data_IF_028430518302
#
_entry.id   IF_028430518302
#
_cell.length_a   1.000
_cell.length_b   1.000
_cell.length_c   1.000
_cell.angle_alpha   90.00
_cell.angle_beta   90.00
_cell.angle_gamma   90.00
#
_symmetry.space_group_name_H-M   'P 1'
#
loop_
_entity.id
_entity.type
_entity.pdbx_description
1 polymer ?
#
# COMPACT_ATOMS: atom_id res chain seq x y z
N UNK A 1 -1.13 50.67 48.38
CA UNK A 1 -3.05 49.99 48.29
C UNK A 1 -2.25 48.71 48.19
N UNK A 2 -2.81 48.01 49.00
CA UNK A 2 -2.80 46.50 49.30
C UNK A 2 -3.81 45.76 48.46
N UNK A 3 -3.63 45.38 47.35
CA UNK A 3 -4.23 44.35 46.79
C UNK A 3 -4.89 43.61 47.41
N UNK A 4 -6.22 42.82 47.37
CA UNK A 4 -7.24 42.08 47.74
C UNK A 4 -6.70 40.75 47.44
N UNK A 5 -5.77 39.92 48.12
CA UNK A 5 -5.68 39.25 47.30
C UNK A 5 -6.70 37.96 47.10
N UNK A 6 -8.18 38.47 47.46
CA UNK A 6 -9.27 37.23 47.54
C UNK A 6 -9.99 37.79 45.87
N UNK A 7 -9.92 39.62 45.76
CA UNK A 7 -10.59 39.96 44.50
C UNK A 7 -9.09 39.01 43.00
N UNK A 8 -7.86 39.26 43.32
CA UNK A 8 -7.54 38.27 42.63
C UNK A 8 -7.06 37.06 42.04
N UNK A 9 -7.24 36.51 43.32
CA UNK A 9 -8.26 34.78 42.75
C UNK A 9 -9.59 34.62 42.26
N UNK A 10 -10.52 35.21 42.74
CA UNK A 10 -11.40 35.19 41.74
C UNK A 10 -11.30 35.71 40.71
N UNK A 11 -11.02 36.81 40.16
CA UNK A 11 -10.67 36.82 38.69
C UNK A 11 -10.18 36.13 37.84
N UNK A 12 -8.53 35.05 38.58
CA UNK A 12 -8.07 33.92 37.61
C UNK A 12 -8.71 32.74 37.05
N UNK A 13 -10.06 32.64 38.71
CA UNK A 13 -10.74 31.20 38.93
C UNK A 13 -11.76 31.85 37.70
N UNK A 14 -12.44 32.89 37.47
CA UNK A 14 -13.42 33.27 36.60
C UNK A 14 -12.83 33.11 35.04
N UNK A 15 -11.66 33.89 35.16
CA UNK A 15 -11.10 33.68 33.51
C UNK A 15 -10.38 32.48 33.32
N UNK A 16 -9.92 31.75 33.83
CA UNK A 16 -9.63 30.33 33.73
C UNK A 16 -11.35 29.30 33.77
N UNK A 17 -11.74 29.72 34.02
CA UNK A 17 -13.15 29.05 33.75
C UNK A 17 -14.04 29.92 32.45
N UNK A 18 -13.90 30.87 32.23
CA UNK A 18 -14.17 31.24 30.78
C UNK A 18 -13.72 31.09 29.58
N UNK A 19 -12.28 30.97 29.73
CA UNK A 19 -11.76 30.08 28.62
C UNK A 19 -11.43 28.54 28.66
N UNK A 20 -11.45 28.03 29.46
CA UNK A 20 -12.03 26.59 29.91
C UNK A 20 -13.31 26.14 28.65
N UNK A 21 -14.46 26.68 29.22
CA UNK A 21 -15.82 26.50 28.58
C UNK A 21 -15.85 26.63 27.13
N UNK A 22 -15.17 27.86 27.02
CA UNK A 22 -15.74 28.90 25.51
C UNK A 22 -14.69 28.00 24.75
N UNK A 23 -12.88 27.83 25.30
CA UNK A 23 -12.29 26.67 24.62
C UNK A 23 -12.98 24.77 24.11
N UNK A 24 -13.77 24.71 24.86
CA UNK A 24 -14.61 23.29 24.61
C UNK A 24 -15.41 23.61 23.98
N UNK A 25 -16.19 24.57 24.31
CA UNK A 25 -17.67 24.77 23.04
C UNK A 25 -16.86 24.85 21.48
N UNK A 26 -15.75 25.42 21.57
CA UNK A 26 -15.43 26.38 19.87
C UNK A 26 -14.55 25.02 19.68
N UNK A 27 -14.11 23.71 20.37
CA UNK A 27 -13.96 22.50 19.93
C UNK A 27 -14.79 21.67 19.66
N UNK A 28 -16.18 21.46 20.25
CA UNK A 28 -16.99 20.61 19.95
C UNK A 28 -17.70 20.66 18.55
N UNK A 29 -17.83 22.66 18.41
CA UNK A 29 -18.59 23.47 16.72
C UNK A 29 -17.54 22.97 15.86
N UNK A 30 -16.33 22.97 16.12
CA UNK A 30 -15.32 22.58 15.06
C UNK A 30 -15.63 21.22 14.41
N UNK A 31 -15.31 20.10 15.39
CA UNK A 31 -15.08 18.71 14.96
C UNK A 31 -16.95 18.19 14.78
N UNK A 32 -17.88 18.92 15.07
CA UNK A 32 -19.03 18.48 14.47
C UNK A 32 -19.21 19.37 13.30
N UNK A 33 -18.49 19.90 12.89
CA UNK A 33 -18.02 20.52 11.46
C UNK A 33 -19.14 21.55 11.03
N UNK A 34 -19.52 22.36 12.41
CA UNK A 34 -20.38 23.79 12.29
C UNK A 34 -19.73 25.02 11.87
N UNK A 35 -18.57 24.96 11.96
CA UNK A 35 -17.33 25.95 11.41
C UNK A 35 -16.99 26.21 9.63
N UNK A 36 -17.21 24.76 9.44
CA UNK A 36 -17.06 24.29 7.84
C UNK A 36 -18.44 24.76 7.21
N UNK A 37 -18.81 26.51 6.29
CA UNK A 37 -20.08 26.37 5.79
C UNK A 37 -20.51 25.19 5.83
N UNK A 38 -22.18 24.42 5.69
CA UNK A 38 -22.96 23.52 4.49
C UNK A 38 -22.61 24.27 3.15
N UNK A 39 -22.77 25.50 2.42
CA UNK A 39 -22.29 25.74 0.88
C UNK A 39 -20.93 25.27 0.84
N UNK A 40 -19.87 25.24 1.58
CA UNK A 40 -18.33 24.86 1.02
C UNK A 40 -18.45 22.90 1.35
N UNK A 41 -19.24 22.85 2.15
CA UNK A 41 -19.14 21.32 1.78
C UNK A 41 -20.51 20.44 0.90
N UNK A 42 -20.99 21.37 0.70
CA UNK A 42 -21.70 21.23 -0.95
C UNK A 42 -21.12 21.55 -1.66
N UNK A 43 -20.22 22.77 -1.74
CA UNK A 43 -19.42 22.82 -3.27
C UNK A 43 -18.27 22.09 -3.41
N UNK A 44 -17.57 21.35 -2.24
CA UNK A 44 -16.33 20.01 -2.48
C UNK A 44 -17.33 18.81 -2.96
N UNK A 45 -18.44 18.66 -2.48
CA UNK A 45 -19.29 17.67 -3.52
C UNK A 45 -20.01 17.82 -4.86
N UNK A 46 -19.90 18.99 -5.18
CA UNK A 46 -20.25 19.23 -6.42
C UNK A 46 -19.52 19.19 -7.12
N UNK A 47 -18.03 19.87 -6.74
CA UNK A 47 -16.51 19.40 -7.50
C UNK A 47 -16.29 18.19 -8.14
N UNK A 48 -16.47 17.13 -6.73
CA UNK A 48 -16.74 15.47 -6.80
C UNK A 48 -17.54 14.76 -7.84
N UNK A 49 -18.44 15.71 -8.26
CA UNK A 49 -19.72 15.30 -8.76
C UNK A 49 -19.78 16.11 -10.20
N UNK A 50 -18.80 17.04 -10.61
CA UNK A 50 -18.88 18.13 -11.91
C UNK A 50 -18.64 17.56 -13.15
N UNK A 51 -19.41 17.22 -14.58
CA UNK A 51 -19.17 16.63 -15.23
C UNK A 51 -18.32 18.10 -16.31
N UNK A 52 -18.06 18.93 -16.17
CA UNK A 52 -17.27 20.08 -16.89
C UNK A 52 -15.89 19.60 -16.23
N UNK A 53 -15.56 19.29 -15.21
CA UNK A 53 -14.09 19.05 -15.19
C UNK A 53 -13.74 17.60 -15.57
N UNK A 54 -14.40 16.97 -16.19
CA UNK A 54 -14.15 15.88 -16.76
C UNK A 54 -14.26 16.11 -18.22
N UNK A 55 -14.48 17.42 -18.42
CA UNK A 55 -13.59 17.69 -20.25
C UNK A 55 -12.33 17.76 -19.86
N UNK A 56 -11.82 16.51 -20.21
CA UNK A 56 -10.42 16.42 -20.34
C UNK A 56 -9.75 17.68 -21.28
N UNK A 57 -8.50 18.18 -20.58
CA UNK A 57 -7.82 18.87 -21.77
C UNK A 57 -7.67 18.41 -22.81
N UNK A 58 -8.02 19.17 -24.31
CA UNK A 58 -7.82 18.62 -25.79
C UNK A 58 -6.33 18.01 -25.89
N UNK A 59 -6.86 16.65 -25.54
CA UNK A 59 -5.60 15.64 -26.01
C UNK A 59 -6.76 14.83 -27.52
N UNK A 60 -6.10 15.25 -28.30
CA UNK A 60 -6.39 14.34 -29.59
C UNK A 60 -6.77 13.25 -29.35
N UNK A 61 -8.07 12.58 -29.10
CA UNK A 61 -8.12 10.78 -28.58
C UNK A 61 -8.14 10.63 -30.11
N UNK A 62 -7.77 11.04 -31.32
CA UNK A 62 -7.90 10.33 -32.70
C UNK A 62 -6.34 9.79 -32.53
N UNK A 63 -5.12 9.90 -31.94
CA UNK A 63 -4.07 9.63 -31.93
C UNK A 63 -3.66 8.93 -30.77
N UNK A 64 -4.32 8.56 -29.79
CA UNK A 64 -4.10 7.60 -28.02
C UNK A 64 -5.38 6.55 -28.67
N UNK A 65 -5.37 5.95 -29.56
CA UNK A 65 -6.03 4.51 -29.66
C UNK A 65 -5.81 4.05 -28.28
N UNK A 66 -6.27 3.67 -27.20
CA UNK A 66 -6.73 2.90 -26.36
C UNK A 66 -7.38 1.64 -26.38
N UNK A 67 -7.08 0.91 -27.64
CA UNK A 67 -7.94 -0.43 -27.76
C UNK A 67 -7.75 -1.48 -27.55
N UNK A 68 -7.26 -1.58 -26.40
CA UNK A 68 -6.27 -2.66 -25.33
C UNK A 68 -7.64 -3.18 -24.09
N UNK A 69 -8.41 -2.71 -23.85
CA UNK A 69 -9.10 -2.78 -22.91
C UNK A 69 -10.78 -2.87 -23.04
N UNK A 70 -10.86 -4.09 -23.65
CA UNK A 70 -12.44 -4.98 -24.17
C UNK A 70 -12.34 -5.86 -22.49
N UNK A 71 -13.85 -4.94 -21.90
CA UNK A 71 -14.19 -5.87 -20.51
C UNK A 71 -13.20 -5.20 -19.29
N UNK A 72 -13.34 -4.25 -19.11
CA UNK A 72 -12.68 -4.25 -17.31
C UNK A 72 -13.84 -4.32 -16.41
N UNK A 73 -15.18 -5.23 -16.62
CA UNK A 73 -15.74 -5.87 -15.45
C UNK A 73 -15.00 -6.69 -14.60
N UNK A 74 -14.72 -6.24 -13.92
CA UNK A 74 -13.66 -7.01 -13.13
C UNK A 74 -14.81 -8.00 -11.74
N UNK A 75 -15.11 -9.26 -12.52
CA UNK A 75 -16.22 -10.52 -12.19
C UNK A 75 -14.89 -11.19 -11.26
N UNK A 76 -15.36 -11.76 -10.83
CA UNK A 76 -14.83 -13.01 -10.13
C UNK A 76 -13.55 -14.51 -11.01
N UNK A 77 -14.19 -14.21 -12.16
CA UNK A 77 -13.60 -14.73 -13.19
C UNK A 77 -12.15 -14.12 -13.71
N UNK A 78 -12.44 -12.79 -13.70
CA UNK A 78 -11.19 -11.95 -14.31
C UNK A 78 -10.03 -12.01 -13.61
N UNK A 79 -10.39 -12.50 -11.88
CA UNK A 79 -8.91 -12.68 -10.86
C UNK A 79 -8.75 -13.54 -10.94
N UNK A 80 -9.37 -15.10 -11.45
CA UNK A 80 -8.65 -16.09 -11.67
C UNK A 80 -8.18 -16.16 -12.79
N UNK A 81 -8.46 -15.23 -14.10
CA UNK A 81 -7.82 -15.33 -15.02
C UNK A 81 -6.21 -14.37 -15.27
N UNK A 82 -6.31 -13.17 -14.01
CA UNK A 82 -5.31 -12.53 -13.78
C UNK A 82 -4.39 -12.95 -12.68
N UNK A 83 -4.40 -13.84 -12.44
CA UNK A 83 -3.38 -14.83 -11.24
C UNK A 83 -3.77 -14.09 -10.26
N UNK A 84 -4.67 -13.52 -9.77
CA UNK A 84 -4.63 -12.62 -8.35
C UNK A 84 -4.81 -13.73 -7.23
N UNK A 85 -6.13 -15.10 -7.50
CA UNK A 85 -5.80 -15.96 -6.82
C UNK A 85 -4.32 -17.16 -6.71
N UNK A 86 -3.35 -16.42 -5.73
CA UNK A 86 -2.16 -17.02 -5.64
C UNK A 86 -2.41 -18.65 -5.13
N UNK A 87 -2.64 -19.49 -5.90
CA UNK A 87 -2.82 -20.63 -5.49
C UNK A 87 -1.35 -21.44 -4.72
N UNK A 88 -1.59 -20.97 -3.33
CA UNK A 88 -0.51 -21.25 -2.08
C UNK A 88 -0.51 -22.84 -2.28
N UNK A 89 1.02 -23.20 -2.41
CA UNK A 89 0.99 -24.28 -2.43
C UNK A 89 1.40 -24.93 -1.35
N UNK A 90 1.04 -26.05 -0.67
CA UNK A 90 0.82 -26.67 0.60
C UNK A 90 2.16 -26.60 1.36
N UNK A 91 2.89 -25.54 2.14
CA UNK A 91 4.27 -25.50 2.72
C UNK A 91 4.22 -26.58 4.00
N UNK A 92 5.36 -27.73 4.02
CA UNK A 92 5.49 -27.70 4.92
C UNK A 92 6.71 -28.25 5.55
N UNK A 93 6.97 -26.77 6.23
CA UNK A 93 8.22 -26.68 7.36
C UNK A 93 7.88 -25.80 8.26
N UNK A 94 8.78 -26.28 9.61
CA UNK A 94 8.69 -24.55 10.72
C UNK A 94 9.47 -23.39 10.16
N UNK A 95 8.31 -22.31 10.23
CA UNK A 95 9.05 -21.05 10.16
C UNK A 95 9.95 -20.37 11.23
N UNK A 96 11.11 -20.04 10.83
CA UNK A 96 12.07 -19.00 12.18
C UNK A 96 11.06 -18.14 12.26
N UNK A 97 11.19 -18.06 13.67
CA UNK A 97 10.33 -16.94 14.13
C UNK A 97 10.60 -15.72 13.89
N UNK A 98 9.89 -14.47 13.58
CA UNK A 98 10.25 -13.03 13.00
C UNK A 98 9.74 -12.48 14.30
N UNK A 99 10.94 -11.81 14.96
CA UNK A 99 10.84 -11.14 16.65
C UNK A 99 9.87 -9.95 16.27
N UNK A 100 9.25 -10.25 16.94
CA UNK A 100 7.95 -9.00 17.08
C UNK A 100 8.24 -7.42 17.26
N UNK A 101 9.14 -7.85 18.47
CA UNK A 101 9.42 -6.14 19.09
C UNK A 101 10.56 -5.39 18.26
N UNK A 102 10.98 -6.02 17.13
CA UNK A 102 12.17 -4.95 16.47
C UNK A 102 11.64 -3.71 16.19
N UNK A 103 12.09 -3.02 16.06
CA UNK A 103 11.75 -1.19 15.65
C UNK A 103 12.43 -1.36 14.17
N UNK A 104 12.77 -1.95 13.98
CA UNK A 104 13.35 -2.11 12.39
C UNK A 104 12.49 -1.91 11.58
N UNK A 105 13.18 -0.86 10.09
CA UNK A 105 12.09 -0.74 8.64
C UNK A 105 11.68 -1.65 8.01
N UNK A 106 10.73 -1.75 7.67
CA UNK A 106 9.90 -3.04 6.99
C UNK A 106 9.62 -2.31 5.46
N UNK A 107 10.11 -3.51 4.33
CA UNK A 107 10.33 -2.96 3.02
C UNK A 107 9.71 -4.07 2.01
N UNK A 108 8.88 -3.60 1.15
CA UNK A 108 8.66 -4.53 -0.35
C UNK A 108 9.46 -4.44 -1.17
N UNK A 109 10.02 -5.67 -1.48
CA UNK A 109 10.86 -5.38 -3.24
C UNK A 109 10.07 -6.44 -4.05
N UNK A 110 10.31 -5.66 -5.02
CA UNK A 110 9.58 -5.94 -6.07
C UNK A 110 10.76 -6.74 -7.77
N UNK A 111 11.25 -8.04 -7.34
CA UNK A 111 11.96 -8.62 -8.10
C UNK A 111 11.24 -8.43 -9.78
N UNK A 112 11.54 -7.55 -10.89
CA UNK A 112 11.35 -7.75 -12.25
C UNK A 112 11.93 -8.68 -13.33
N UNK A 113 11.36 -9.74 -14.10
CA UNK A 113 12.25 -10.09 -14.92
C UNK A 113 12.32 -8.73 -16.22
N UNK A 114 13.65 -8.96 -16.41
CA UNK A 114 13.84 -7.60 -17.72
C UNK A 114 14.12 -8.62 -19.20
N UNK A 115 14.72 -9.59 -18.76
CA UNK A 115 14.58 -10.82 -20.17
C UNK A 115 13.06 -10.83 -20.65
N UNK A 116 12.48 -10.60 -20.39
CA UNK A 116 10.94 -10.49 -20.78
C UNK A 116 10.55 -9.00 -21.78
N UNK A 117 11.43 -8.22 -21.88
CA UNK A 117 11.13 -7.29 -22.59
C UNK A 117 9.82 -6.46 -22.21
N UNK A 118 9.12 -6.54 -21.12
CA UNK A 118 7.76 -5.68 -20.59
C UNK A 118 8.05 -4.17 -21.04
N UNK A 119 7.26 -3.53 -21.51
CA UNK A 119 7.36 -2.17 -21.55
C UNK A 119 6.80 -1.84 -20.13
N UNK A 120 7.10 -0.19 -19.94
CA UNK A 120 6.84 0.55 -18.53
C UNK A 120 6.01 -0.08 -18.08
N UNK A 121 4.45 0.78 -18.60
CA UNK A 121 3.23 0.13 -17.85
C UNK A 121 3.33 -0.99 -17.77
N UNK A 122 3.31 -1.77 -18.06
CA UNK A 122 3.37 -3.26 -17.98
C UNK A 122 3.91 -3.69 -16.48
N UNK A 123 4.89 -3.50 -16.40
CA UNK A 123 5.90 -3.67 -15.49
C UNK A 123 5.41 -2.96 -14.42
N UNK A 124 4.85 -1.97 -13.91
CA UNK A 124 4.49 -1.37 -13.05
C UNK A 124 2.70 -1.69 -12.85
N UNK A 125 1.68 -2.16 -13.83
CA UNK A 125 0.98 -2.85 -13.70
C UNK A 125 1.02 -4.15 -12.71
N UNK A 126 1.90 -5.00 -13.30
CA UNK A 126 2.44 -6.25 -12.46
C UNK A 126 3.59 -6.04 -10.75
N UNK A 127 4.16 -4.99 -10.80
CA UNK A 127 4.57 -4.60 -9.44
C UNK A 127 3.43 -4.37 -8.84
N UNK A 128 2.71 -3.96 -9.16
CA UNK A 128 0.94 -3.16 -8.22
C UNK A 128 0.63 -4.74 -7.69
N UNK A 129 0.31 -5.53 -9.00
CA UNK A 129 -0.24 -6.90 -8.64
C UNK A 129 0.39 -7.65 -7.52
N UNK A 130 1.74 -8.00 -7.28
CA UNK A 130 2.43 -8.22 -6.75
C UNK A 130 3.04 -8.25 -5.21
N UNK A 131 2.68 -6.77 -5.38
CA UNK A 131 2.72 -5.58 -3.69
C UNK A 131 1.22 -5.93 -3.07
N UNK A 132 0.03 -6.11 -4.07
CA UNK A 132 -1.20 -7.02 -3.58
C UNK A 132 -1.08 -8.31 -2.86
N UNK A 133 -0.85 -8.97 -3.74
CA UNK A 133 -0.60 -10.41 -3.21
C UNK A 133 0.13 -10.35 -2.05
N UNK A 134 0.97 -9.98 -1.84
CA UNK A 134 2.22 -9.81 -0.74
C UNK A 134 1.06 -9.59 0.58
N UNK A 135 0.51 -7.92 0.31
CA UNK A 135 -0.13 -7.60 1.46
C UNK A 135 -1.71 -8.48 1.77
N UNK A 136 -1.93 -9.52 0.73
CA UNK A 136 -3.30 -9.95 1.27
C UNK A 136 -3.01 -11.35 1.69
N UNK A 137 -1.18 -11.86 1.29
CA UNK A 137 -0.95 -12.89 2.11
C UNK A 137 -0.82 -12.93 3.72
N UNK A 138 -0.06 -11.11 3.47
CA UNK A 138 -0.01 -10.98 5.27
C UNK A 138 -1.37 -10.95 5.90
N UNK A 139 -1.76 -10.23 5.32
CA UNK A 139 -3.50 -9.40 5.98
C UNK A 139 -4.11 -10.87 6.61
N UNK A 140 -3.70 -12.10 5.76
CA UNK A 140 -5.13 -12.95 5.99
C UNK A 140 -4.30 -13.96 7.60
N UNK A 141 -3.41 -13.51 7.64
CA UNK A 141 -2.75 -13.65 8.79
C UNK A 141 -3.46 -13.55 10.29
N UNK A 142 -3.55 -14.37 11.53
CA UNK A 142 -4.30 -14.20 12.52
C UNK A 142 -3.30 -12.62 13.16
N UNK A 143 -4.30 -11.96 13.71
CA UNK A 143 -4.29 -10.74 14.70
C UNK A 143 -2.58 -10.83 14.98
N UNK A 144 -2.99 -11.23 16.29
CA UNK A 144 -2.10 -11.99 17.21
C UNK A 144 -0.58 -12.31 16.70
N UNK A 145 -0.23 -12.60 15.17
CA UNK A 145 1.24 -12.71 14.41
C UNK A 145 1.80 -12.11 14.31
N UNK A 146 3.33 -12.62 14.05
CA UNK A 146 4.42 -11.53 13.62
C UNK A 146 4.36 -11.27 12.65
N UNK A 147 3.69 -11.78 11.22
CA UNK A 147 3.34 -11.42 9.80
C UNK A 147 2.28 -10.34 10.05
N UNK A 148 1.78 -10.15 10.83
CA UNK A 148 0.51 -8.84 11.25
C UNK A 148 1.19 -7.74 11.72
N UNK A 149 1.82 -7.77 12.48
CA UNK A 149 2.93 -6.92 13.47
C UNK A 149 4.19 -6.56 11.99
N UNK A 150 4.74 -7.07 11.30
CA UNK A 150 5.36 -6.49 10.16
C UNK A 150 4.71 -5.91 9.36
N UNK A 151 3.07 -6.23 9.11
CA UNK A 151 2.23 -5.43 8.02
C UNK A 151 1.76 -4.02 8.69
N UNK A 152 1.35 -4.30 9.52
CA UNK A 152 0.89 -2.94 10.19
C UNK A 152 2.32 -2.13 10.33
N UNK A 153 3.79 -2.66 10.49
CA UNK A 153 4.72 -1.61 10.69
C UNK A 153 4.86 -1.41 9.22
N UNK A 154 4.91 -1.75 8.54
CA UNK A 154 5.10 -1.63 6.74
C UNK A 154 3.75 -0.10 6.45
N UNK A 155 2.45 -0.69 7.15
CA UNK A 155 1.73 0.31 6.67
C UNK A 155 2.11 1.74 7.52
N UNK A 156 2.55 1.80 8.90
CA UNK A 156 2.78 2.85 9.27
C UNK A 156 4.03 3.88 9.14
N UNK A 157 4.66 2.82 8.29
CA UNK A 157 6.15 3.25 7.86
C UNK A 157 6.20 3.63 6.44
N UNK A 158 5.07 4.23 5.89
CA UNK A 158 5.15 4.36 4.99
C UNK A 158 5.65 3.45 3.35
N UNK A 159 5.20 2.33 3.79
CA UNK A 159 5.16 1.46 2.48
C UNK A 159 6.09 1.07 2.16
N UNK A 160 7.73 1.30 1.77
CA UNK A 160 8.28 1.39 1.27
C UNK A 160 7.92 -0.07 -0.10
N UNK A 161 8.27 0.48 -1.27
CA UNK A 161 8.20 -0.43 -2.33
C UNK A 161 9.77 -0.74 -2.93
N UNK A 162 10.84 -1.35 -3.43
CA UNK A 162 12.08 -1.14 -4.13
C UNK A 162 11.64 -1.98 -5.38
N UNK A 163 11.76 -1.59 -6.59
CA UNK A 163 11.86 -2.21 -7.89
C UNK A 163 13.44 -2.38 -7.87
N UNK A 164 13.42 -3.95 -8.57
CA UNK A 164 14.93 -4.31 -8.80
C UNK A 164 14.64 -5.42 -9.65
N UNK A 165 15.77 -5.51 -10.68
CA UNK A 165 16.14 -6.62 -11.23
C UNK A 165 16.65 -8.17 -11.68
N UNK A 166 16.23 -8.99 -12.43
CA UNK A 166 16.77 -9.95 -12.45
C UNK A 166 16.68 -10.11 -14.58
N UNK A 167 17.03 -11.36 -14.61
CA UNK A 167 16.86 -11.43 -16.08
C UNK A 167 17.58 -13.38 -16.34
N UNK A 168 16.44 -14.08 -15.50
CA UNK A 168 16.64 -15.19 -15.29
C UNK A 168 15.55 -15.65 -14.73
N UNK A 169 14.41 -16.82 -14.60
CA UNK A 169 13.36 -17.75 -14.23
C UNK A 169 13.72 -18.06 -13.31
N UNK A 170 14.60 -18.93 -13.32
CA UNK A 170 15.09 -19.63 -12.62
C UNK A 170 15.95 -19.46 -10.72
N UNK A 171 16.50 -18.13 -11.61
CA UNK A 171 16.90 -17.25 -9.90
C UNK A 171 16.22 -16.52 -9.18
N UNK A 172 14.73 -15.79 -10.32
CA UNK A 172 13.72 -15.53 -9.35
C UNK A 172 13.00 -16.90 -8.21
N UNK A 173 13.19 -17.55 -9.27
CA UNK A 173 12.44 -18.87 -8.50
C UNK A 173 13.14 -19.25 -6.93
N UNK A 174 14.56 -18.97 -7.16
CA UNK A 174 15.29 -19.40 -6.37
C UNK A 174 15.41 -18.69 -4.94
N UNK A 175 15.22 -17.16 -5.18
CA UNK A 175 15.16 -15.74 -4.75
C UNK A 175 13.47 -16.63 -3.94
N UNK A 176 12.50 -16.67 -4.11
CA UNK A 176 11.26 -16.86 -4.12
C UNK A 176 11.35 -18.23 -2.71
N UNK A 177 11.94 -19.47 -3.07
CA UNK A 177 12.45 -20.44 -2.33
C UNK A 177 13.48 -19.97 -0.69
N UNK A 178 13.88 -19.11 -1.08
CA UNK A 178 14.77 -18.50 0.01
C UNK A 178 14.29 -17.64 1.07
N UNK A 179 13.48 -16.97 0.13
CA UNK A 179 12.23 -15.71 1.04
C UNK A 179 11.52 -16.70 2.05
N UNK A 180 11.08 -18.28 1.38
CA UNK A 180 9.94 -18.42 1.99
C UNK A 180 10.88 -19.01 3.16
N UNK A 181 12.05 -19.88 2.95
CA UNK A 181 12.81 -20.66 3.64
C UNK A 181 12.71 -19.88 5.23
N UNK A 182 13.38 -18.25 4.74
CA UNK A 182 13.59 -17.27 5.79
C UNK A 182 12.05 -16.80 6.29
N UNK A 183 10.87 -17.25 6.57
CA UNK A 183 10.12 -17.30 7.03
C UNK A 183 8.91 -15.65 6.37
N UNK A 184 10.01 -14.98 5.28
CA UNK A 184 9.19 -14.47 4.61
C UNK A 184 8.20 -14.26 3.65
N UNK A 185 7.05 -13.31 3.19
CA UNK A 185 6.42 -13.90 2.44
C UNK A 185 7.12 -13.37 0.66
N UNK A 186 6.87 -14.44 0.48
CA UNK A 186 7.22 -14.09 -1.57
C UNK A 186 5.92 -14.79 -2.53
N UNK A 187 5.54 -13.81 -3.47
CA UNK A 187 4.46 -14.15 -4.07
C UNK A 187 4.90 -13.73 -5.63
N UNK A 188 4.49 -14.81 -5.88
CA UNK A 188 5.00 -14.51 -8.07
C UNK A 188 3.74 -14.43 -8.36
N UNK A 189 4.07 -13.40 -9.92
CA UNK A 189 2.61 -13.01 -10.44
C UNK A 189 3.15 -13.38 -12.01
N UNK A 190 1.79 -13.79 -12.61
CA UNK A 190 2.00 -14.71 -13.80
C UNK A 190 1.42 -13.73 -14.71
N UNK A 191 1.66 -13.48 -16.10
CA UNK A 191 0.97 -13.17 -16.99
C UNK A 191 -0.08 -13.63 -17.44
N UNK A 192 -1.28 -12.88 -17.96
CA UNK A 192 -2.60 -13.77 -18.31
C UNK A 192 -2.65 -14.04 -19.67
N UNK A 193 -1.43 -13.76 -20.34
CA UNK A 193 -1.53 -13.96 -21.84
C UNK A 193 -2.32 -12.63 -22.45
N UNK A 194 -2.16 -11.59 -22.16
CA UNK A 194 -3.31 -10.64 -23.13
C UNK A 194 -2.12 -9.75 -23.72
N UNK A 195 -0.77 -10.05 -23.47
CA UNK A 195 0.60 -9.34 -24.26
C UNK A 195 1.09 -10.37 -25.31
N UNK A 196 2.35 -9.95 -25.62
CA UNK A 196 3.27 -10.09 -26.65
C UNK A 196 4.12 -11.71 -25.18
N UNK A 197 3.62 -11.48 -24.41
CA UNK A 197 4.75 -12.57 -23.19
C UNK A 197 3.37 -13.68 -23.69
N UNK A 198 4.28 -14.82 -23.47
CA UNK A 198 4.00 -16.12 -23.19
C UNK A 198 3.41 -16.20 -22.07
N UNK A 199 1.45 -16.87 -22.07
CA UNK A 199 1.09 -16.58 -21.37
C UNK A 199 1.56 -17.90 -20.09
N UNK A 200 1.33 -17.65 -19.06
CA UNK A 200 1.54 -18.03 -17.55
C UNK A 200 3.20 -18.12 -17.30
N UNK A 201 4.32 -17.48 -18.26
CA UNK A 201 5.51 -16.79 -17.70
C UNK A 201 5.35 -15.94 -16.73
N UNK A 202 5.98 -16.37 -15.57
CA UNK A 202 6.27 -15.49 -14.04
C UNK A 202 6.94 -14.19 -14.70
N UNK A 203 6.22 -13.16 -14.23
CA UNK A 203 6.52 -11.43 -14.42
C UNK A 203 7.51 -10.87 -13.68
N UNK A 204 6.69 -11.18 -12.45
CA UNK A 204 7.43 -10.58 -11.01
C UNK A 204 7.82 -10.90 -10.22
N UNK A 205 8.66 -11.24 -9.00
CA UNK A 205 8.08 -11.80 -7.65
C UNK A 205 8.23 -10.60 -6.89
N UNK A 206 7.25 -10.57 -5.71
CA UNK A 206 7.21 -9.50 -4.62
C UNK A 206 8.26 -10.72 -3.27
N UNK A 207 8.62 -9.61 -2.58
CA UNK A 207 9.45 -10.06 -1.30
C UNK A 207 9.13 -9.16 -0.29
N UNK A 208 8.77 -9.64 0.79
CA UNK A 208 7.80 -9.07 2.21
C UNK A 208 6.42 -8.52 1.90
N UNK A 209 6.01 -7.80 2.31
CA UNK A 209 7.07 -6.56 3.22
C UNK A 209 7.62 -7.44 4.83
N UNK A 210 8.65 -6.70 5.08
CA UNK A 210 9.38 -8.26 6.11
C UNK A 210 10.64 -6.71 6.45
N UNK A 211 11.58 -6.98 7.68
CA UNK A 211 12.48 -6.46 8.35
C UNK A 211 13.26 -6.41 6.95
N UNK A 212 13.56 -4.96 7.20
CA UNK A 212 15.32 -4.44 5.78
C UNK A 212 16.32 -5.74 5.98
N UNK A 213 16.77 -5.75 7.29
CA UNK A 213 17.93 -7.05 6.83
C UNK A 213 17.66 -7.93 6.38
N UNK A 214 16.49 -8.86 7.02
CA UNK A 214 16.23 -10.12 6.42
C UNK A 214 15.39 -10.11 4.89
N UNK A 215 15.03 -8.97 4.48
CA UNK A 215 14.87 -9.02 3.08
C UNK A 215 16.09 -8.62 2.10
N UNK A 216 17.03 -7.75 2.66
CA UNK A 216 18.47 -7.68 1.90
C UNK A 216 19.74 -9.00 1.93
N UNK A 217 19.03 -9.70 2.56
CA UNK A 217 20.23 -11.14 2.98
C UNK A 217 19.84 -12.13 1.81
N UNK A 218 18.46 -11.69 0.84
CA UNK A 218 17.93 -12.14 0.19
C UNK A 218 18.26 -11.39 -1.04
N UNK A 219 17.65 -10.30 -1.32
CA UNK A 219 17.57 -9.47 -2.60
C UNK A 219 18.74 -8.48 -2.84
N UNK A 220 19.63 -8.33 -1.71
CA UNK A 220 20.75 -7.19 -1.72
C UNK A 220 21.60 -7.02 -2.57
N UNK A 221 21.76 -7.99 -3.35
CA UNK A 221 22.92 -7.88 -4.11
C UNK A 221 22.06 -8.19 -5.58
N UNK A 222 21.17 -7.70 -5.93
CA UNK A 222 20.01 -7.27 -7.04
C UNK A 222 20.32 -6.12 -7.40
N UNK A 223 20.63 -5.75 -8.86
CA UNK A 223 20.50 -4.36 -9.48
C UNK A 223 18.80 -3.74 -9.40
N UNK A 224 19.09 -2.18 -8.87
CA UNK A 224 17.90 -1.31 -9.21
C UNK A 224 17.20 -1.29 -10.17
N UNK A 225 15.83 -1.51 -10.56
CA UNK A 225 15.23 -2.15 -12.37
C UNK A 225 15.50 -0.28 -12.92
#
# INVERSE_FOLDING_TARGET
MAYDQGQQTGIILTTCLATFVGGFIFGVWSVQGYLISPALAEERHRNLNDPVESDESDVDESDTLLDHAPSWTNGLQADRRQGLSARALPDQQPKPALDKNSIEECKLVLVVRTDLGMTKGKIAAQCSHATLACYKALARSPADSPQRSILSRWEKYGQAKIAVQTKSEDEMLELRRRARNAGLTAEVIQDAGRTQIEAGSITVLGVGPGPKSAVDQITGHLKLL
#
